data_IF_726892792990
#
_entry.id   IF_726892792990
#
_cell.length_a   1.000
_cell.length_b   1.000
_cell.length_c   1.000
_cell.angle_alpha   90.00
_cell.angle_beta   90.00
_cell.angle_gamma   90.00
#
_symmetry.space_group_name_H-M   'P 1'
#
loop_
_entity.id
_entity.type
_entity.pdbx_description
1 polymer ?
#
# COMPACT_ATOMS: atom_id res chain seq x y z
N UNK A 1 40.54 0.47 -3.40
CA UNK A 1 40.14 -1.06 -2.05
C UNK A 1 39.48 0.67 -0.63
N UNK A 2 38.87 0.88 0.19
CA UNK A 2 38.65 1.45 1.32
C UNK A 2 39.88 0.70 2.19
N UNK A 3 40.44 1.52 3.18
CA UNK A 3 41.15 0.98 3.75
C UNK A 3 40.07 -0.47 4.92
N UNK A 4 40.63 -0.77 6.04
CA UNK A 4 39.93 -1.87 6.97
C UNK A 4 38.81 -0.68 7.74
N UNK A 5 39.77 0.01 8.84
CA UNK A 5 39.27 0.85 9.32
C UNK A 5 37.81 2.09 8.74
N UNK A 6 38.54 2.50 7.45
CA UNK A 6 37.06 3.16 6.89
C UNK A 6 35.92 2.40 6.65
N UNK A 7 36.50 1.01 6.62
CA UNK A 7 35.15 -0.29 6.11
C UNK A 7 34.54 -0.29 7.65
N UNK A 8 34.66 -0.46 8.89
CA UNK A 8 34.75 -0.18 9.66
C UNK A 8 33.51 0.74 9.86
N UNK A 9 34.17 1.99 10.27
CA UNK A 9 33.35 3.28 10.27
C UNK A 9 31.93 3.74 9.25
N UNK A 10 32.36 3.40 8.11
CA UNK A 10 31.32 3.43 7.47
C UNK A 10 30.02 2.70 7.58
N UNK A 11 30.84 1.51 8.37
CA UNK A 11 29.29 0.05 8.17
C UNK A 11 28.36 0.82 9.39
N UNK A 12 28.46 1.94 10.06
CA UNK A 12 27.86 2.09 11.37
C UNK A 12 27.43 3.68 11.09
N UNK A 13 28.49 4.46 9.90
CA UNK A 13 27.87 5.63 9.38
C UNK A 13 27.41 5.87 7.60
N UNK A 14 26.10 5.11 7.56
CA UNK A 14 25.32 5.19 6.18
C UNK A 14 25.99 6.49 5.66
N UNK A 15 25.23 7.64 5.92
CA UNK A 15 25.18 8.44 5.45
C UNK A 15 26.43 9.40 5.19
N UNK A 16 27.67 9.35 5.97
CA UNK A 16 28.70 9.85 5.80
C UNK A 16 29.21 9.14 4.80
N UNK A 17 29.39 7.58 4.51
CA UNK A 17 29.54 7.04 3.25
C UNK A 17 28.82 7.47 1.69
N UNK A 18 27.67 7.66 2.13
CA UNK A 18 26.90 8.40 1.00
C UNK A 18 27.96 9.77 0.53
N UNK A 19 28.11 10.83 1.42
CA UNK A 19 28.60 11.63 1.45
C UNK A 19 30.14 11.53 0.68
N UNK A 20 30.83 11.00 1.53
CA UNK A 20 32.36 11.00 1.01
C UNK A 20 32.16 10.11 -0.46
N UNK A 21 31.62 9.06 -0.71
CA UNK A 21 31.52 8.16 -1.32
C UNK A 21 30.77 8.44 -2.97
N UNK A 22 29.64 9.04 -2.96
CA UNK A 22 28.82 9.15 -3.51
C UNK A 22 28.32 10.40 -3.92
N UNK A 23 29.47 11.34 -3.11
CA UNK A 23 29.59 12.86 -3.15
C UNK A 23 28.39 13.46 -3.44
N UNK A 24 27.00 12.99 -2.63
CA UNK A 24 25.78 13.66 -2.64
C UNK A 24 25.49 13.65 -1.18
N UNK A 25 24.67 14.85 -0.75
CA UNK A 25 24.72 15.15 0.59
C UNK A 25 22.98 14.60 0.91
N UNK A 26 22.85 13.23 1.69
CA UNK A 26 21.54 13.16 1.99
C UNK A 26 20.51 14.66 2.71
N UNK A 27 19.54 14.50 2.60
CA UNK A 27 18.46 14.95 3.19
C UNK A 27 18.45 14.99 5.07
N UNK A 28 17.96 15.39 5.73
CA UNK A 28 17.01 14.93 7.32
C UNK A 28 16.68 13.72 6.99
N UNK A 29 15.75 13.61 6.44
CA UNK A 29 14.72 12.30 6.57
C UNK A 29 16.00 11.04 5.82
N UNK A 30 16.48 11.39 4.61
CA UNK A 30 17.16 10.46 4.24
C UNK A 30 18.56 9.93 5.01
N UNK A 31 18.96 10.87 5.79
CA UNK A 31 19.89 10.46 6.72
C UNK A 31 19.82 9.90 7.88
N UNK A 32 18.47 10.01 8.01
CA UNK A 32 17.53 9.91 9.43
C UNK A 32 17.17 7.66 9.41
N UNK A 33 17.02 7.36 7.76
CA UNK A 33 16.49 6.26 7.63
C UNK A 33 17.81 5.34 7.35
N UNK A 34 18.96 6.04 6.85
CA UNK A 34 20.19 5.16 6.70
C UNK A 34 20.63 4.94 8.07
N UNK A 35 20.61 5.75 8.64
CA UNK A 35 20.93 5.30 9.85
C UNK A 35 19.59 4.52 10.69
N UNK A 36 18.98 4.50 10.38
CA UNK A 36 17.74 3.41 10.97
C UNK A 36 18.53 2.32 10.37
N UNK A 37 18.69 1.79 9.34
CA UNK A 37 19.32 0.75 8.21
C UNK A 37 20.29 -0.22 9.19
N UNK A 38 21.64 0.96 9.36
CA UNK A 38 22.18 0.92 10.32
C UNK A 38 22.19 -0.05 11.63
N UNK A 39 21.21 0.56 12.38
CA UNK A 39 21.10 0.45 13.88
C UNK A 39 20.18 -0.77 14.14
N UNK A 40 18.96 -0.85 13.50
CA UNK A 40 18.00 -1.47 13.89
C UNK A 40 17.66 -2.55 12.54
N UNK A 41 16.89 -3.51 12.86
CA UNK A 41 16.68 -4.95 12.02
C UNK A 41 15.71 -4.36 10.75
N UNK A 42 14.69 -3.72 11.61
CA UNK A 42 13.51 -3.55 10.51
C UNK A 42 13.11 -2.01 10.32
N UNK A 43 13.26 -1.75 9.48
CA UNK A 43 12.98 -0.09 9.15
C UNK A 43 11.62 -0.51 7.53
N UNK A 44 10.76 0.86 8.13
CA UNK A 44 9.45 0.97 7.26
C UNK A 44 9.79 2.43 7.43
N UNK A 45 9.50 2.96 6.01
CA UNK A 45 9.24 3.87 5.61
C UNK A 45 7.92 4.24 4.60
N UNK A 46 6.84 4.88 5.32
CA UNK A 46 6.25 5.87 4.34
C UNK A 46 6.16 7.32 3.79
N UNK A 47 5.75 7.40 2.64
CA UNK A 47 5.97 8.90 2.42
C UNK A 47 5.11 9.60 1.38
N UNK A 48 4.74 10.37 1.07
CA UNK A 48 4.33 11.13 -0.32
C UNK A 48 5.52 10.42 -1.37
N UNK A 49 4.52 11.37 -2.66
CA UNK A 49 5.94 10.97 -4.33
C UNK A 49 6.66 12.28 -4.06
N UNK A 50 8.23 11.71 -4.50
CA UNK A 50 9.16 12.79 -5.11
C UNK A 50 10.24 12.77 -4.12
N UNK A 51 10.04 12.05 -2.65
CA UNK A 51 10.88 12.33 -1.44
C UNK A 51 12.35 11.76 -1.46
N UNK A 52 12.41 10.93 -2.61
CA UNK A 52 13.93 10.60 -3.19
C UNK A 52 14.04 9.01 -2.54
N UNK A 53 13.25 8.03 -2.25
CA UNK A 53 13.43 6.84 -1.65
C UNK A 53 14.13 5.78 -2.21
N UNK A 54 14.01 5.83 -4.05
CA UNK A 54 14.58 4.90 -4.42
C UNK A 54 16.25 5.66 -4.69
N UNK A 55 16.46 6.31 -4.04
CA UNK A 55 18.23 6.80 -3.97
C UNK A 55 18.35 6.23 -2.75
N UNK A 56 17.64 6.53 -1.67
CA UNK A 56 18.02 5.62 -0.32
C UNK A 56 18.43 4.64 -0.06
N UNK A 57 17.38 3.34 -1.19
CA UNK A 57 17.28 2.02 -1.22
C UNK A 57 18.89 2.13 -2.07
N UNK A 58 18.92 2.67 -3.37
CA UNK A 58 20.06 2.57 -4.08
C UNK A 58 21.39 2.88 -3.09
N UNK A 59 21.69 4.00 -2.71
CA UNK A 59 22.54 4.20 -1.59
C UNK A 59 22.71 3.06 -0.63
N UNK A 60 21.36 2.65 -0.08
CA UNK A 60 21.87 1.37 0.89
C UNK A 60 21.83 0.61 0.73
N UNK A 61 21.92 0.05 -0.69
CA UNK A 61 22.81 -1.16 -1.57
C UNK A 61 23.98 -1.22 -1.42
N UNK A 62 24.37 0.10 -2.73
CA UNK A 62 25.77 0.12 -2.23
C UNK A 62 26.66 0.21 -1.01
N UNK A 63 25.88 0.96 -0.32
CA UNK A 63 26.68 0.89 1.14
C UNK A 63 27.10 -0.38 1.87
N UNK A 64 25.95 -1.27 1.93
CA UNK A 64 25.99 -2.89 2.65
C UNK A 64 26.89 -3.63 1.79
N UNK A 65 26.63 -3.68 0.32
CA UNK A 65 27.59 -4.11 -0.53
C UNK A 65 29.21 -3.78 0.12
N UNK A 66 29.33 -2.25 0.20
CA UNK A 66 30.66 -1.81 -0.10
C UNK A 66 31.30 -2.16 2.08
N UNK A 67 30.17 -2.40 3.28
CA UNK A 67 30.66 -2.29 4.20
C UNK A 67 30.91 -3.94 4.99
N UNK A 68 29.72 -4.90 4.37
CA UNK A 68 29.90 -6.04 5.08
C UNK A 68 30.40 -6.90 4.18
N UNK A 69 31.18 -8.16 4.87
CA UNK A 69 31.60 -9.17 4.22
C UNK A 69 30.46 -10.21 3.23
N UNK A 70 30.52 -10.07 2.13
CA UNK A 70 29.41 -11.62 1.25
C UNK A 70 28.04 -11.64 1.59
N UNK A 71 27.65 -9.85 1.23
CA UNK A 71 26.13 -10.00 1.78
C UNK A 71 25.72 -10.36 0.73
N UNK A 72 24.43 -10.80 1.06
CA UNK A 72 23.08 -11.31 0.12
C UNK A 72 22.37 -9.95 0.11
N UNK A 73 21.68 -8.99 -0.93
CA UNK A 73 20.52 -8.08 -1.07
C UNK A 73 19.61 -8.59 -2.10
N UNK A 74 18.76 -9.52 -1.45
CA UNK A 74 17.85 -9.15 -2.59
C UNK A 74 16.85 -8.34 -2.20
N UNK A 75 15.91 -7.35 -3.49
CA UNK A 75 15.96 -6.59 -4.11
C UNK A 75 14.26 -6.43 -5.00
N UNK A 76 13.17 -6.39 -4.23
CA UNK A 76 11.68 -6.59 -4.65
C UNK A 76 11.17 -4.92 -4.88
N UNK A 77 9.96 -5.17 -6.07
CA UNK A 77 8.65 -4.10 -5.68
C UNK A 77 7.93 -5.36 -6.83
N UNK A 78 6.76 -4.38 -6.26
CA UNK A 78 5.36 -5.18 -7.32
C UNK A 78 5.53 -5.71 -8.47
N UNK A 79 5.99 -4.54 -9.43
CA UNK A 79 5.98 -4.84 -10.59
C UNK A 79 7.57 -4.58 -11.33
N UNK A 80 7.81 -5.29 -12.41
CA UNK A 80 9.25 -5.78 -12.96
C UNK A 80 9.49 -4.00 -13.54
N UNK A 81 8.94 -3.00 -13.94
CA UNK A 81 9.08 -1.80 -14.15
C UNK A 81 9.66 -1.43 -12.53
N UNK A 82 9.15 -1.15 -11.70
CA UNK A 82 9.18 -0.56 -10.37
C UNK A 82 10.66 -0.89 -10.20
N UNK A 83 10.87 -1.86 -10.05
CA UNK A 83 12.04 -2.69 -9.83
C UNK A 83 13.30 -2.85 -10.88
N UNK A 84 12.88 -2.84 -12.25
CA UNK A 84 14.46 -2.48 -13.12
C UNK A 84 14.40 -1.47 -13.82
N UNK A 85 13.46 -0.89 -13.77
CA UNK A 85 13.49 0.93 -14.54
C UNK A 85 12.98 1.60 -13.76
N UNK A 86 13.13 1.75 -12.20
CA UNK A 86 13.46 2.41 -11.58
C UNK A 86 14.63 2.65 -10.49
N UNK A 87 14.11 1.52 -9.44
CA UNK A 87 15.16 0.69 -8.39
C UNK A 87 16.88 0.44 -8.81
N UNK A 88 17.13 -0.55 -9.85
CA UNK A 88 18.02 -0.72 -10.21
C UNK A 88 18.51 0.05 -11.17
N UNK A 89 17.92 0.84 -11.96
CA UNK A 89 18.76 2.12 -12.88
C UNK A 89 19.00 2.98 -11.68
N UNK A 90 19.11 3.48 -10.75
CA UNK A 90 19.27 4.15 -10.08
C UNK A 90 20.48 3.70 -8.91
N UNK A 91 20.82 2.34 -9.02
CA UNK A 91 21.56 1.73 -8.20
C UNK A 91 22.62 2.36 -9.32
N UNK A 92 22.40 1.61 -10.41
CA UNK A 92 23.42 1.82 -11.69
C UNK A 92 23.79 3.27 -11.63
N UNK A 93 23.10 4.37 -11.99
CA UNK A 93 23.59 5.72 -11.73
C UNK A 93 24.28 6.03 -10.86
N UNK A 94 24.16 5.70 -9.55
CA UNK A 94 25.14 5.55 -8.30
C UNK A 94 26.51 4.80 -8.72
N UNK A 95 26.37 4.05 -9.14
CA UNK A 95 27.64 3.01 -9.38
C UNK A 95 28.33 3.80 -10.37
N UNK A 96 28.40 4.22 -11.35
CA UNK A 96 28.74 4.65 -12.49
C UNK A 96 29.88 6.13 -12.00
N UNK A 97 28.76 7.03 -10.81
CA UNK A 97 29.41 8.06 -10.51
C UNK A 97 30.60 8.04 -9.29
N UNK A 98 30.78 6.65 -9.15
CA UNK A 98 32.12 6.04 -8.14
C UNK A 98 32.84 5.37 -9.30
N UNK A 99 34.25 5.72 -9.89
CA UNK A 99 35.12 5.15 -10.08
C UNK A 99 35.51 3.62 -9.39
N UNK A 100 35.96 4.14 -8.31
CA UNK A 100 36.71 3.24 -7.43
C UNK A 100 35.19 1.68 -6.93
N UNK A 101 34.44 2.49 -6.81
CA UNK A 101 33.11 1.13 -6.96
C UNK A 101 32.83 0.63 -7.88
N UNK A 102 33.12 1.12 -9.05
CA UNK A 102 32.82 0.65 -10.45
C UNK A 102 33.83 -0.31 -10.68
N UNK A 103 35.31 -0.43 -9.81
CA UNK A 103 35.89 -0.86 -10.41
C UNK A 103 35.85 -2.29 -9.67
N UNK A 104 35.53 -2.58 -8.14
CA UNK A 104 35.21 -3.32 -7.22
C UNK A 104 33.96 -4.27 -7.96
N UNK A 105 33.08 -3.10 -7.67
CA UNK A 105 31.71 -4.25 -8.54
C UNK A 105 31.10 -3.59 -9.76
N UNK A 106 30.44 -4.92 -10.59
CA UNK A 106 29.98 -5.00 -11.47
C UNK A 106 28.29 -5.11 -11.63
N UNK A 107 27.89 -4.22 -11.99
CA UNK A 107 26.11 -3.93 -12.55
C UNK A 107 25.50 -4.47 -13.29
N UNK A 108 24.62 -5.88 -13.85
CA UNK A 108 23.91 -6.24 -14.33
C UNK A 108 22.57 -6.24 -14.63
N UNK A 109 21.92 -6.37 -15.33
CA UNK A 109 20.20 -6.23 -15.80
C UNK A 109 19.78 -6.92 -14.22
N UNK A 110 20.13 -7.71 -13.54
CA UNK A 110 19.60 -8.72 -12.13
C UNK A 110 19.91 -8.67 -11.39
N UNK A 111 21.92 -8.10 -11.45
CA UNK A 111 22.38 -8.66 -10.06
C UNK A 111 23.48 -7.96 -9.93
N UNK A 112 24.16 -6.88 -9.31
CA UNK A 112 25.32 -6.07 -8.98
C UNK A 112 26.03 -7.12 -8.01
N UNK A 113 27.30 -7.58 -8.77
CA UNK A 113 28.43 -8.32 -7.32
C UNK A 113 29.64 -7.69 -7.15
N UNK A 114 30.21 -7.98 -6.36
CA UNK A 114 31.64 -8.29 -6.04
C UNK A 114 32.71 -8.44 -7.67
N UNK A 115 33.16 -8.14 -8.14
CA UNK A 115 33.81 -8.82 -9.25
C UNK A 115 34.61 -10.00 -9.14
N UNK A 116 35.61 -10.36 -7.57
CA UNK A 116 36.13 -11.19 -7.27
C UNK A 116 35.70 -12.69 -6.95
N UNK A 117 33.81 -12.19 -5.99
CA UNK A 117 33.15 -12.95 -5.90
C UNK A 117 31.41 -12.86 -6.19
N UNK A 118 31.67 -13.29 -7.53
CA UNK A 118 30.27 -12.80 -8.34
C UNK A 118 29.20 -14.10 -7.40
N UNK A 119 29.66 -15.10 -7.02
CA UNK A 119 28.43 -15.79 -6.45
C UNK A 119 28.09 -16.32 -5.21
N UNK A 120 29.02 -15.25 -4.38
CA UNK A 120 28.83 -14.55 -2.80
C UNK A 120 28.12 -13.75 -2.62
N UNK A 121 29.15 -12.82 -3.19
CA UNK A 121 28.74 -11.34 -2.52
C UNK A 121 27.90 -10.21 -3.88
N UNK A 122 26.72 -10.51 -3.14
CA UNK A 122 25.69 -9.88 -4.56
C UNK A 122 24.91 -8.91 -3.85
N UNK A 123 23.62 -8.30 -4.87
CA UNK A 123 22.42 -7.71 -4.52
C UNK A 123 21.85 -8.72 -5.99
N UNK A 124 20.84 -8.43 -5.78
CA UNK A 124 19.85 -9.28 -6.71
C UNK A 124 18.43 -8.95 -7.06
N UNK A 125 17.77 -8.45 -8.31
CA UNK A 125 16.57 -8.24 -8.33
C UNK A 125 15.79 -9.17 -8.77
N UNK A 126 14.39 -9.53 -8.08
CA UNK A 126 13.64 -10.49 -7.74
C UNK A 126 12.13 -9.46 -8.39
N UNK A 127 11.20 -9.77 -9.15
CA UNK A 127 10.11 -9.38 -8.83
C UNK A 127 9.17 -10.10 -7.82
N UNK A 128 8.26 -9.34 -6.86
CA UNK A 128 7.67 -9.82 -6.27
C UNK A 128 6.35 -10.88 -6.93
N UNK A 129 6.18 -11.57 -7.73
CA UNK A 129 5.62 -12.15 -8.48
C UNK A 129 4.71 -13.56 -8.31
N UNK A 130 6.06 -13.94 -7.72
CA UNK A 130 6.04 -15.66 -6.63
C UNK A 130 5.99 -15.47 -5.67
N UNK A 131 5.28 -15.90 -4.60
CA UNK A 131 6.14 -15.71 -3.09
C UNK A 131 7.20 -16.39 -2.54
N UNK A 132 7.81 -17.47 -3.18
CA UNK A 132 8.87 -17.95 -3.02
C UNK A 132 10.44 -16.94 -4.01
N UNK A 133 9.97 -15.61 -4.33
CA UNK A 133 11.15 -14.84 -5.04
C UNK A 133 11.94 -14.25 -3.73
N UNK A 134 11.78 -14.27 -2.93
CA UNK A 134 12.42 -14.29 -1.67
C UNK A 134 13.37 -15.30 -0.83
N UNK A 135 13.14 -16.40 -1.08
CA UNK A 135 13.46 -17.79 -0.16
C UNK A 135 15.16 -18.18 -1.05
N UNK A 136 15.53 -18.77 -0.12
CA UNK A 136 17.20 -19.53 0.16
C UNK A 136 18.19 -18.48 0.02
N UNK A 137 17.74 -17.56 0.22
CA UNK A 137 19.30 -16.47 0.67
C UNK A 137 19.12 -16.86 2.15
N UNK A 138 20.76 -16.88 2.38
CA UNK A 138 21.44 -17.32 3.67
C UNK A 138 22.75 -16.80 3.48
N UNK A 139 23.21 -16.03 3.98
CA UNK A 139 24.33 -14.87 4.77
C UNK A 139 24.09 -14.50 6.13
N UNK A 140 25.29 -14.41 7.06
CA UNK A 140 25.54 -13.60 7.95
C UNK A 140 24.68 -12.05 7.84
N UNK A 141 25.25 -11.68 6.74
CA UNK A 141 24.87 -10.15 6.41
C UNK A 141 24.02 -10.31 5.72
N UNK A 142 22.25 -9.87 5.50
CA UNK A 142 21.86 -10.40 4.44
C UNK A 142 20.82 -8.70 4.59
N UNK A 143 20.66 -8.14 3.48
CA UNK A 143 19.50 -6.95 3.56
C UNK A 143 18.78 -6.91 2.64
N UNK A 144 17.31 -6.80 3.08
CA UNK A 144 15.88 -7.04 2.38
C UNK A 144 15.53 -5.87 2.02
N UNK A 145 15.48 -5.58 0.53
CA UNK A 145 14.92 -3.63 0.13
C UNK A 145 13.86 -4.06 -0.51
N UNK A 146 12.49 -3.92 -0.46
CA UNK A 146 10.94 -3.80 -0.69
C UNK A 146 10.59 -2.27 -0.69
N UNK A 147 10.71 -2.10 -2.24
CA UNK A 147 10.11 -0.61 -2.66
C UNK A 147 8.94 -0.90 -2.92
N UNK A 148 8.06 -0.05 -3.12
CA UNK A 148 6.68 0.07 -3.09
C UNK A 148 5.98 -1.19 -2.40
N UNK A 149 6.32 -1.30 -1.22
CA UNK A 149 5.98 -2.17 -0.14
C UNK A 149 4.86 -2.41 0.19
N UNK A 150 3.42 -1.19 0.01
CA UNK A 150 2.37 -1.35 -0.21
C UNK A 150 1.46 -2.24 -1.39
N UNK A 151 1.72 -2.09 -2.08
CA UNK A 151 1.74 -3.57 -3.31
C UNK A 151 2.22 -4.70 -2.95
N UNK A 152 3.17 -4.83 -2.24
CA UNK A 152 3.25 -6.14 -2.59
C UNK A 152 2.66 -7.71 -1.25
N UNK A 153 2.48 -8.09 -2.25
CA UNK A 153 1.65 -9.31 -1.81
C UNK A 153 2.44 -10.05 -0.45
N UNK A 154 1.43 -10.33 0.85
CA UNK A 154 2.04 -10.44 2.04
C UNK A 154 2.66 -11.54 2.25
N UNK A 155 2.17 -12.31 1.21
CA UNK A 155 3.05 -14.13 1.24
C UNK A 155 4.88 -13.70 0.80
N UNK A 156 5.07 -12.75 0.03
CA UNK A 156 6.22 -12.50 -0.31
C UNK A 156 7.15 -11.87 1.17
N UNK A 157 6.57 -11.30 2.18
CA UNK A 157 7.46 -11.08 3.29
C UNK A 157 7.78 -12.66 3.93
N UNK A 158 6.72 -13.32 3.82
CA UNK A 158 6.93 -14.95 5.08
C UNK A 158 8.54 -15.38 4.97
N UNK A 159 8.83 -15.12 4.00
CA UNK A 159 10.70 -15.95 4.17
C UNK A 159 11.96 -14.90 4.73
N UNK A 160 10.79 -13.89 3.84
CA UNK A 160 11.98 -12.15 4.66
C UNK A 160 11.95 -12.19 6.46
N UNK A 161 10.78 -12.76 7.11
CA UNK A 161 10.15 -12.70 8.58
C UNK A 161 11.35 -14.19 9.31
N UNK A 162 11.06 -15.24 7.82
CA UNK A 162 12.26 -16.32 8.30
C UNK A 162 13.75 -15.78 8.45
N UNK A 163 14.18 -15.37 7.61
CA UNK A 163 15.47 -14.47 7.39
C UNK A 163 15.98 -13.40 8.64
N UNK A 164 15.35 -12.93 9.27
CA UNK A 164 15.55 -12.08 10.45
C UNK A 164 15.70 -12.38 11.44
N UNK A 165 15.46 -13.94 11.62
CA UNK A 165 16.17 -14.51 12.78
C UNK A 165 17.73 -14.85 12.95
N UNK A 166 18.31 -14.38 12.20
CA UNK A 166 19.65 -13.84 11.80
C UNK A 166 20.30 -12.56 12.27
N UNK A 167 21.50 -12.35 13.47
CA UNK A 167 21.63 -10.99 14.10
C UNK A 167 22.13 -9.72 12.88
N UNK A 168 22.47 -10.49 12.09
CA UNK A 168 22.70 -9.93 10.67
C UNK A 168 22.14 -9.29 9.85
N UNK A 169 20.89 -9.55 9.57
CA UNK A 169 19.70 -9.42 8.99
C UNK A 169 18.84 -8.23 9.38
N UNK A 170 18.58 -7.20 7.83
CA UNK A 170 18.13 -6.27 7.74
C UNK A 170 17.17 -6.30 6.71
N UNK A 171 15.97 -5.63 7.17
CA UNK A 171 14.87 -5.10 6.39
C UNK A 171 14.59 -3.82 5.94
N UNK A 172 14.41 -3.09 4.77
CA UNK A 172 14.11 -1.57 4.51
C UNK A 172 13.04 -1.96 3.68
N UNK A 173 11.70 -1.41 3.95
CA UNK A 173 10.83 -1.45 3.20
C UNK A 173 10.48 0.06 2.84
N UNK A 174 9.98 0.66 1.47
CA UNK A 174 10.05 1.92 1.11
C UNK A 174 8.38 1.92 0.44
N UNK A 175 7.70 2.87 0.79
CA UNK A 175 6.26 2.66 0.07
C UNK A 175 5.73 4.02 -0.32
N UNK A 176 4.75 4.58 -0.95
CA UNK A 176 3.19 5.41 -0.65
C UNK A 176 2.23 4.65 -0.16
N UNK A 177 1.49 5.06 1.29
CA UNK A 177 0.90 4.19 1.71
C UNK A 177 -0.57 4.11 0.94
N UNK A 178 -0.60 3.29 0.26
CA UNK A 178 -2.02 3.22 -0.83
C UNK A 178 -3.03 2.29 -0.09
N UNK A 179 -2.51 1.75 0.70
CA UNK A 179 -3.81 0.05 1.00
C UNK A 179 -3.89 0.35 2.95
N UNK A 180 -5.27 -0.13 3.39
CA UNK A 180 -5.33 -0.09 4.65
C UNK A 180 -5.36 -1.21 5.22
N UNK A 181 -4.77 -2.18 4.31
CA UNK A 181 -4.13 -3.70 5.07
C UNK A 181 -2.73 -4.19 4.74
N UNK A 182 -2.42 -5.51 5.13
CA UNK A 182 -1.25 -6.04 4.57
C UNK A 182 0.03 -5.59 5.53
N UNK A 183 1.20 -6.17 4.93
CA UNK A 183 2.58 -6.43 5.95
C UNK A 183 2.76 -4.83 5.58
N UNK A 184 2.75 -3.92 4.68
CA UNK A 184 3.36 -2.83 4.89
C UNK A 184 2.27 -1.90 6.13
N UNK A 185 1.52 -1.81 5.34
CA UNK A 185 -0.03 -1.15 6.82
C UNK A 185 0.38 -1.45 8.15
N UNK A 186 0.43 -2.63 8.12
CA UNK A 186 0.65 -3.45 9.81
C UNK A 186 1.78 -2.85 10.44
N UNK A 187 3.07 -2.64 9.67
CA UNK A 187 4.05 -1.96 10.22
C UNK A 187 4.21 -0.45 10.93
N UNK A 188 3.25 0.26 10.36
CA UNK A 188 2.60 1.40 10.60
C UNK A 188 1.46 1.36 11.67
N UNK A 189 0.74 0.24 12.27
CA UNK A 189 0.25 0.37 13.27
C UNK A 189 0.19 -0.88 13.85
N UNK A 190 -0.12 -2.14 13.93
CA UNK A 190 -0.24 -2.94 14.96
C UNK A 190 0.97 -3.90 15.43
N UNK A 191 1.65 -3.70 13.96
CA UNK A 191 3.19 -4.45 14.79
C UNK A 191 4.48 -3.57 14.61
N UNK A 192 3.93 -2.02 14.65
CA UNK A 192 4.47 -0.68 14.90
C UNK A 192 5.85 -1.07 16.12
N UNK A 193 5.49 -1.97 17.26
CA UNK A 193 6.25 -1.75 18.07
C UNK A 193 7.85 -2.76 17.94
N UNK A 194 7.79 -3.59 16.31
CA UNK A 194 9.20 -4.52 16.02
C UNK A 194 9.84 -3.57 14.78
N UNK A 195 9.09 -2.26 14.39
CA UNK A 195 10.03 -1.52 13.22
C UNK A 195 10.26 -0.25 13.93
N UNK A 196 11.44 0.30 13.18
CA UNK A 196 11.70 1.60 13.25
C UNK A 196 10.65 2.20 12.03
N UNK A 197 10.25 2.98 12.14
CA UNK A 197 8.95 3.54 11.10
C UNK A 197 9.67 5.01 11.22
N UNK A 198 9.49 5.32 9.93
CA UNK A 198 9.45 6.72 9.34
C UNK A 198 8.05 6.87 9.00
N UNK A 199 7.65 8.68 8.58
CA UNK A 199 6.60 8.97 7.80
C UNK A 199 7.51 10.16 7.14
N UNK A 200 7.20 10.35 5.96
CA UNK A 200 7.59 11.66 5.22
C UNK A 200 6.75 12.19 4.22
N UNK A 201 6.53 13.72 4.87
CA UNK A 201 5.55 14.37 4.02
C UNK A 201 6.12 15.25 3.53
N UNK A 202 5.45 14.78 2.12
CA UNK A 202 6.43 15.57 0.57
C UNK A 202 6.52 16.99 0.88
N UNK A 203 5.87 17.77 1.57
CA UNK A 203 5.53 19.12 1.94
C UNK A 203 6.69 19.54 2.78
N UNK A 204 7.18 18.65 3.15
CA UNK A 204 8.60 19.24 4.21
C UNK A 204 9.78 18.49 3.49
N UNK A 205 9.77 17.87 2.41
CA UNK A 205 10.82 17.61 1.63
C UNK A 205 11.10 19.03 0.37
N UNK A 206 12.70 19.05 0.64
CA UNK A 206 12.93 20.10 -0.85
C UNK A 206 13.00 19.60 -2.07
N UNK A 207 12.78 18.75 -2.35
CA UNK A 207 12.62 17.75 -3.45
C UNK A 207 11.47 18.16 -4.17
N UNK A 208 10.57 18.10 -3.28
CA UNK A 208 9.21 18.12 -3.98
C UNK A 208 8.39 19.69 -4.27
N UNK A 209 8.35 19.75 -5.36
CA UNK A 209 8.24 20.95 -5.94
C UNK A 209 6.38 22.26 -5.11
N UNK A 210 6.23 23.05 -4.71
CA UNK A 210 5.04 23.72 -4.08
C UNK A 210 4.00 23.30 -5.73
N UNK A 211 4.39 24.33 -6.77
CA UNK A 211 3.58 23.85 -8.06
C UNK A 211 2.86 22.32 -7.94
N UNK A 212 4.10 21.27 -7.33
CA UNK A 212 3.19 19.75 -7.93
C UNK A 212 1.83 19.79 -6.90
N UNK A 213 2.53 19.89 -5.20
CA UNK A 213 1.09 20.56 -4.39
C UNK A 213 0.41 21.16 -4.70
N UNK A 214 0.08 22.11 -4.85
CA UNK A 214 -0.64 23.23 -5.56
C UNK A 214 -1.77 22.21 -6.72
N UNK A 215 -0.78 21.22 -7.76
CA UNK A 215 -1.56 21.02 -8.19
C UNK A 215 -2.50 19.67 -8.30
N UNK A 216 -1.80 18.97 -7.03
CA UNK A 216 -3.03 17.75 -6.22
C UNK A 216 -4.11 18.77 -5.91
N UNK A 217 -3.75 19.46 -5.38
CA UNK A 217 -4.73 20.71 -4.41
C UNK A 217 -5.51 20.26 -5.47
N UNK A 218 -5.77 21.12 -6.33
CA UNK A 218 -6.61 21.95 -7.29
C UNK A 218 -7.33 20.57 -8.02
N UNK A 219 -6.86 19.73 -8.64
CA UNK A 219 -7.26 18.55 -9.26
C UNK A 219 -7.95 17.47 -8.13
N UNK A 220 -8.10 17.30 -6.83
CA UNK A 220 -7.99 16.38 -5.89
C UNK A 220 -8.61 16.94 -4.62
N UNK A 221 -8.25 18.37 -4.20
CA UNK A 221 -8.51 18.57 -3.09
C UNK A 221 -7.75 18.39 -2.11
N UNK A 222 -7.56 19.04 -1.10
CA UNK A 222 -6.58 18.72 0.36
C UNK A 222 -7.19 17.98 0.93
N UNK A 223 -8.48 17.68 1.35
CA UNK A 223 -8.71 16.43 2.05
C UNK A 223 -9.38 15.50 1.36
N UNK A 224 -8.50 15.30 0.55
CA UNK A 224 -8.48 13.90 -0.90
C UNK A 224 -7.75 13.09 -0.37
N UNK A 225 -8.20 11.69 -0.27
CA UNK A 225 -7.21 10.35 -0.51
C UNK A 225 -6.07 10.48 -0.98
N UNK A 226 -6.14 11.04 -2.46
CA UNK A 226 -5.49 11.00 -3.43
C UNK A 226 -4.28 12.18 -2.65
N UNK A 227 -4.46 13.00 -2.10
CA UNK A 227 -3.58 14.23 -1.34
C UNK A 227 -3.12 13.71 -0.21
N UNK A 228 -3.84 12.63 1.06
CA UNK A 228 -2.58 12.27 1.52
C UNK A 228 -1.88 11.32 1.28
N UNK A 229 -2.37 10.20 0.45
CA UNK A 229 -1.36 9.32 -0.09
C UNK A 229 0.08 9.76 -0.84
N UNK A 230 -0.51 10.62 -1.56
CA UNK A 230 0.63 10.95 -2.98
C UNK A 230 1.35 12.26 -2.32
N UNK A 231 0.89 13.35 -1.46
CA UNK A 231 1.76 14.18 -0.86
C UNK A 231 1.78 14.48 0.60
N UNK A 232 0.97 13.87 1.45
CA UNK A 232 1.41 14.08 2.95
C UNK A 232 1.91 12.43 3.31
N UNK A 233 1.97 11.66 2.65
CA UNK A 233 2.65 10.29 2.87
C UNK A 233 2.19 9.42 4.07
N UNK A 234 0.67 10.08 3.74
CA UNK A 234 -0.85 9.24 4.88
C UNK A 234 -1.32 7.94 3.98
N UNK A 235 -1.59 7.33 5.42
CA UNK A 235 -3.03 6.04 4.42
C UNK A 235 -4.34 7.05 4.00
N UNK A 236 -4.77 6.73 3.33
CA UNK A 236 -5.99 6.70 2.33
C UNK A 236 -7.07 6.12 4.13
N UNK A 237 -8.13 6.79 3.99
CA UNK A 237 -9.36 6.93 5.21
C UNK A 237 -10.08 5.82 4.49
N UNK A 238 -10.13 5.34 3.00
CA UNK A 238 -11.15 4.06 2.67
C UNK A 238 -10.23 3.27 1.74
N UNK A 239 -10.45 2.05 1.40
CA UNK A 239 -10.05 1.47 0.25
C UNK A 239 -10.28 1.96 -0.98
N UNK A 240 -9.63 1.91 -2.18
CA UNK A 240 -10.04 2.64 -3.39
C UNK A 240 -10.66 1.56 -3.96
N UNK A 241 -10.99 0.67 -3.87
CA UNK A 241 -12.52 -0.40 -4.66
C UNK A 241 -13.47 -0.23 -3.95
N UNK A 242 -13.95 0.83 -2.81
CA UNK A 242 -14.90 0.76 -2.30
C UNK A 242 -16.20 1.45 -3.13
N UNK A 243 -17.02 1.21 -3.14
CA UNK A 243 -18.16 1.68 -4.30
C UNK A 243 -19.09 3.13 -3.78
N UNK A 244 -19.21 2.86 -2.68
CA UNK A 244 -19.62 4.12 -2.06
C UNK A 244 -18.67 4.46 -0.84
N UNK A 245 -17.82 5.76 -0.93
CA UNK A 245 -17.32 6.24 0.10
C UNK A 245 -17.64 6.28 1.30
N UNK A 246 -17.42 5.73 2.66
CA UNK A 246 -17.46 6.25 4.02
C UNK A 246 -18.39 7.08 4.42
N UNK A 247 -17.48 8.51 3.64
CA UNK A 247 -18.18 9.48 4.13
C UNK A 247 -19.17 10.33 3.28
N UNK A 248 -19.70 9.83 2.19
CA UNK A 248 -21.16 9.63 1.72
C UNK A 248 -21.76 9.02 2.15
N UNK A 249 -21.64 7.90 2.62
CA UNK A 249 -22.70 7.23 3.68
C UNK A 249 -23.29 7.77 4.62
N UNK A 250 -21.98 8.13 5.58
CA UNK A 250 -21.79 9.34 6.92
C UNK A 250 -22.74 10.27 6.56
N UNK A 251 -22.45 11.20 5.13
CA UNK A 251 -23.25 12.51 4.95
C UNK A 251 -25.19 11.83 4.87
N UNK A 252 -25.28 10.50 4.25
CA UNK A 252 -26.05 10.08 3.81
C UNK A 252 -27.17 10.02 4.94
N UNK A 253 -26.65 9.24 6.07
CA UNK A 253 -27.66 9.01 7.55
C UNK A 253 -27.77 10.73 8.18
N UNK A 254 -26.73 11.06 8.15
CA UNK A 254 -27.12 12.85 8.52
C UNK A 254 -28.28 13.68 8.14
N UNK A 255 -28.06 13.48 6.80
CA UNK A 255 -28.82 14.76 6.09
C UNK A 255 -30.27 14.10 6.31
N UNK A 256 -30.82 15.60 7.23
CA UNK A 256 -32.21 15.70 7.68
C UNK A 256 -33.17 14.99 6.73
N UNK A 257 -34.56 14.57 7.10
CA UNK A 257 -35.22 14.12 5.58
C UNK A 257 -36.90 14.17 6.18
N UNK A 258 -37.16 14.81 5.61
CA UNK A 258 -38.65 15.40 6.32
C UNK A 258 -39.87 14.57 5.01
N UNK A 259 -40.36 13.61 5.96
CA UNK A 259 -41.36 12.62 5.18
C UNK A 259 -42.85 13.42 4.26
N UNK A 260 -42.55 13.29 3.08
CA UNK A 260 -43.58 13.68 2.12
C UNK A 260 -44.52 13.18 2.58
N UNK A 261 -45.74 14.29 2.96
CA UNK A 261 -47.00 13.70 2.97
C UNK A 261 -47.81 13.29 1.11
N UNK A 262 -47.18 13.73 0.09
CA UNK A 262 -47.32 12.80 -1.25
C UNK A 262 -46.14 12.88 -1.86
N UNK A 263 -45.27 11.71 -2.07
CA UNK A 263 -44.22 11.57 -2.62
C UNK A 263 -44.65 11.79 -4.09
N UNK A 264 -43.55 12.05 -4.61
CA UNK A 264 -43.64 11.92 -6.18
C UNK A 264 -43.31 10.53 -6.79
N UNK A 265 -41.78 9.88 -5.81
CA UNK A 265 -41.95 8.37 -6.41
C UNK A 265 -42.27 7.42 -5.31
N UNK A 266 -42.23 5.92 -5.37
CA UNK A 266 -41.89 5.36 -4.25
C UNK A 266 -41.38 4.17 -5.38
N UNK A 267 -40.66 2.90 -4.97
CA UNK A 267 -39.80 2.32 -5.40
C UNK A 267 -39.58 0.92 -4.20
N UNK A 268 -39.97 -0.40 -4.47
CA UNK A 268 -39.49 -1.55 -4.02
C UNK A 268 -38.39 -2.12 -3.81
N UNK A 269 -37.63 -2.63 -3.10
CA UNK A 269 -36.03 -3.48 -4.09
C UNK A 269 -35.86 -4.65 -3.15
N UNK A 270 -35.70 -5.89 -3.85
CA UNK A 270 -35.93 -6.92 -2.76
C UNK A 270 -34.34 -7.88 -3.24
N UNK A 271 -33.66 -8.08 -2.45
CA UNK A 271 -32.41 -8.95 -2.71
C UNK A 271 -32.96 -10.34 -1.51
N UNK A 272 -33.07 -11.40 -2.74
CA UNK A 272 -33.42 -12.62 -2.45
C UNK A 272 -32.49 -13.89 -2.33
N UNK A 273 -32.29 -14.17 -0.85
CA UNK A 273 -31.38 -15.37 -0.40
C UNK A 273 -32.10 -16.10 -0.68
N UNK A 274 -31.75 -17.87 -1.65
CA UNK A 274 -32.41 -18.94 -1.58
C UNK A 274 -31.90 -20.03 -0.17
N UNK A 275 -31.23 -20.10 0.13
CA UNK A 275 -30.39 -21.32 0.60
C UNK A 275 -29.06 -20.68 1.71
N UNK A 276 -28.64 -21.38 3.12
CA UNK A 276 -27.82 -21.01 4.02
C UNK A 276 -28.03 -20.32 4.77
N UNK A 277 -27.12 -19.24 5.50
CA UNK A 277 -27.14 -18.48 6.12
C UNK A 277 -27.52 -16.75 5.30
N UNK A 278 -27.88 -16.47 4.22
CA UNK A 278 -27.91 -15.40 3.88
C UNK A 278 -29.27 -14.97 3.82
N UNK A 279 -29.75 -13.76 3.45
CA UNK A 279 -31.03 -12.81 4.16
C UNK A 279 -31.79 -12.75 3.17
N UNK A 280 -32.64 -12.92 2.93
CA UNK A 280 -33.75 -11.85 1.61
C UNK A 280 -33.37 -10.71 2.78
N UNK A 281 -33.89 -9.64 1.96
CA UNK A 281 -34.16 -8.12 2.47
C UNK A 281 -34.77 -7.43 1.72
N UNK A 282 -36.09 -7.09 2.10
CA UNK A 282 -36.97 -5.80 1.32
C UNK A 282 -36.58 -4.46 2.03
N UNK A 283 -36.44 -3.94 0.70
CA UNK A 283 -36.14 -2.05 1.20
C UNK A 283 -37.12 -1.35 0.40
N UNK A 284 -37.39 -0.02 0.52
CA UNK A 284 -38.17 0.37 -0.50
C UNK A 284 -37.58 2.35 -0.53
N UNK A 285 -38.12 2.66 -1.02
CA UNK A 285 -37.76 4.33 -1.54
C UNK A 285 -38.64 5.13 -1.10
N UNK A 286 -39.04 6.77 -0.93
CA UNK A 286 -39.92 7.35 -0.91
C UNK A 286 -38.91 8.58 -1.44
N UNK A 287 -39.06 9.02 -2.53
CA UNK A 287 -38.62 10.11 -2.93
C UNK A 287 -37.01 9.65 -3.06
N UNK A 288 -36.06 10.62 -2.12
CA UNK A 288 -35.09 10.21 -2.12
C UNK A 288 -34.11 9.94 -0.61
N UNK A 289 -35.14 9.16 0.22
CA UNK A 289 -35.17 8.15 1.47
C UNK A 289 -35.37 6.86 1.19
N UNK A 290 -34.23 6.06 1.57
CA UNK A 290 -34.23 4.69 1.06
C UNK A 290 -34.10 4.13 2.45
N UNK A 291 -35.00 3.25 2.92
CA UNK A 291 -35.49 2.56 4.48
C UNK A 291 -35.66 1.07 3.94
N UNK A 292 -35.22 0.64 5.35
CA UNK A 292 -35.48 -1.45 5.48
C UNK A 292 -36.69 -1.47 5.69
N UNK A 293 -37.60 -2.64 5.23
CA UNK A 293 -38.49 -2.91 5.50
C UNK A 293 -38.59 -4.08 6.26
N UNK A 294 -37.93 -5.56 5.47
CA UNK A 294 -38.01 -6.91 6.23
C UNK A 294 -36.38 -7.19 5.96
N UNK A 295 -35.65 -8.07 7.03
CA UNK A 295 -34.38 -8.84 6.88
C UNK A 295 -34.69 -10.04 7.62
N UNK A 296 -34.71 -11.41 6.65
CA UNK A 296 -35.26 -12.88 7.08
C UNK A 296 -34.47 -13.75 6.55
N UNK A 297 -33.70 -14.67 7.09
CA UNK A 297 -33.35 -16.01 6.61
C UNK A 297 -34.07 -17.39 6.44
N UNK A 298 -34.23 -17.86 5.68
CA UNK A 298 -34.63 -19.33 4.97
C UNK A 298 -36.29 -19.12 4.79
N UNK A 299 -36.51 -18.12 4.43
CA UNK A 299 -37.90 -17.50 3.61
C UNK A 299 -37.99 -17.88 1.97
N UNK A 300 -39.34 -18.84 2.18
CA UNK A 300 -39.33 -19.04 0.36
C UNK A 300 -40.01 -17.80 -0.31
N UNK A 301 -39.77 -18.47 -1.34
CA UNK A 301 -40.71 -17.58 -2.37
C UNK A 301 -41.97 -16.71 -2.63
N UNK A 302 -42.86 -17.33 -2.07
CA UNK A 302 -43.91 -17.06 -1.93
C UNK A 302 -44.35 -15.95 -0.71
N UNK A 303 -43.46 -16.70 0.41
CA UNK A 303 -43.46 -15.33 1.69
C UNK A 303 -42.74 -14.13 1.32
N UNK A 304 -41.71 -14.04 0.45
CA UNK A 304 -40.76 -13.31 0.02
C UNK A 304 -42.11 -12.27 -1.17
N UNK A 305 -42.90 -12.81 -1.99
CA UNK A 305 -43.94 -12.12 -3.02
C UNK A 305 -45.08 -11.39 -1.97
N UNK A 306 -45.22 -12.29 -0.69
CA UNK A 306 -46.61 -11.58 0.29
C UNK A 306 -45.93 -10.57 0.73
N UNK A 307 -44.70 -10.40 1.47
CA UNK A 307 -44.17 -9.51 2.25
C UNK A 307 -44.16 -8.20 0.92
N UNK A 308 -43.55 -8.82 0.28
CA UNK A 308 -43.63 -7.24 -1.08
C UNK A 308 -44.40 -6.34 -1.72
N UNK A 309 -45.71 -7.53 -1.44
CA UNK A 309 -47.45 -7.21 -1.86
C UNK A 309 -48.27 -6.10 -0.44
N UNK A 310 -47.70 -6.92 0.98
CA UNK A 310 -48.20 -6.74 2.07
C UNK A 310 -47.32 -5.08 1.93
N UNK A 311 -46.14 -4.73 1.83
CA UNK A 311 -45.36 -3.53 1.86
C UNK A 311 -45.97 -2.83 0.95
N UNK A 312 -46.00 -2.86 -0.42
CA UNK A 312 -46.80 -2.25 -1.35
C UNK A 312 -47.97 -1.50 -0.81
N UNK A 313 -48.98 -2.23 -0.46
CA UNK A 313 -50.15 -1.85 -0.51
C UNK A 313 -50.25 -1.05 1.29
N UNK A 314 -49.24 -1.17 2.21
CA UNK A 314 -49.19 -0.21 3.25
C UNK A 314 -48.77 1.20 2.56
N UNK A 315 -47.75 1.36 1.48
CA UNK A 315 -47.06 2.47 1.07
C UNK A 315 -48.27 3.09 0.46
N UNK A 316 -49.06 2.66 -0.15
CA UNK A 316 -50.38 3.13 -0.96
C UNK A 316 -51.33 3.74 -0.39
N UNK A 317 -51.61 3.28 0.99
CA UNK A 317 -52.42 3.45 2.02
C UNK A 317 -51.81 4.84 2.66
N UNK A 318 -50.74 4.14 2.85
CA UNK A 318 -49.85 5.58 3.93
C UNK A 318 -49.99 6.79 3.70
N UNK A 319 -49.33 7.02 2.12
CA UNK A 319 -49.19 8.44 1.27
C UNK A 319 -50.20 8.39 0.22
N UNK A 320 -51.32 7.77 0.38
CA UNK A 320 -52.32 8.00 -0.72
C UNK A 320 -51.93 8.23 -2.25
N UNK A 321 -51.05 7.31 -2.26
CA UNK A 321 -49.99 6.93 -3.82
C UNK A 321 -50.99 6.02 -4.83
N UNK A 322 -51.29 6.86 -5.55
CA UNK A 322 -52.14 6.18 -6.77
C UNK A 322 -51.52 6.18 -7.97
N UNK A 323 -50.38 5.73 -8.03
CA UNK A 323 -49.49 5.01 -9.38
C UNK A 323 -49.15 3.65 -9.00
N UNK A 324 -48.79 2.50 -10.03
CA UNK A 324 -48.32 1.76 -9.52
C UNK A 324 -46.50 1.65 -9.03
N UNK A 325 -46.70 1.30 -7.70
CA UNK A 325 -45.04 1.14 -7.30
C UNK A 325 -44.18 0.33 -8.01
N UNK A 326 -42.93 0.53 -8.61
CA UNK A 326 -42.13 -0.54 -9.13
C UNK A 326 -41.20 -1.37 -8.21
N UNK A 327 -41.05 -2.89 -8.54
CA UNK A 327 -40.56 -3.55 -7.71
C UNK A 327 -39.34 -4.05 -8.54
N UNK A 328 -38.52 -3.97 -7.82
CA UNK A 328 -37.21 -4.39 -8.80
C UNK A 328 -36.46 -5.57 -7.43
N UNK A 329 -36.33 -6.66 -7.96
CA UNK A 329 -35.61 -7.87 -7.62
C UNK A 329 -34.19 -8.11 -7.92
N UNK A 330 -32.86 -8.40 -7.07
CA UNK A 330 -32.40 -8.98 -7.26
C UNK A 330 -32.45 -10.61 -7.96
N UNK A 331 -32.49 -11.11 -9.04
CA UNK A 331 -32.55 -12.56 -9.37
C UNK A 331 -31.08 -13.17 -9.63
N UNK A 332 -30.01 -12.35 -9.63
CA UNK A 332 -28.97 -12.55 -9.93
C UNK A 332 -27.93 -13.95 -9.26
N UNK A 333 -27.84 -15.05 -10.22
CA UNK A 333 -27.65 -16.40 -9.37
C UNK A 333 -28.44 -17.24 -9.17
N UNK A 334 -29.80 -17.39 -9.06
CA UNK A 334 -30.71 -17.93 -8.97
C UNK A 334 -31.42 -18.63 -9.55
N UNK A 335 -31.05 -18.64 -11.16
CA UNK A 335 -31.61 -19.36 -12.24
C UNK A 335 -33.35 -19.35 -12.14
N UNK A 336 -33.68 -18.18 -12.42
CA UNK A 336 -34.89 -17.85 -12.93
C UNK A 336 -35.59 -18.82 -12.10
N UNK A 337 -36.60 -18.40 -11.16
CA UNK A 337 -38.16 -19.06 -11.04
C UNK A 337 -39.11 -18.26 -11.02
#
# INVERSE_FOLDING_TARGET
MMTQEAILYYADHPADFVEDLLHVTPDKNQRAILDSVAKNQMTSVRSGHGIGKSAVEAWTVIWFMSTRPFPKIPCTAPTQHQLFDILWAEISKWLRNNKALERELMWTKEKVYMKQYPEEWFAVARTASKPDALQGFHADDILYIIDEASGVDDKVFEPVLGALSTPGARLLMCGNPTQLSGFFYDSHHKNRGSYTTFHVDGRNSSRVSDDFVKTIIQMYGEDSDVFRVRVAGEFPRQENDVFIPLPLVEKSIMTEWTEPTKPAHIDIGCDVARYGDDRTVIGYKVDEKAMFYKRKSGQDLMQTADDIMELGLKLMEKYRFDKAIPIKIDDSGLGGG
#
